data_IF_298332518110
#
_entry.id   IF_298332518110
#
_cell.length_a   1.000
_cell.length_b   1.000
_cell.length_c   1.000
_cell.angle_alpha   90.00
_cell.angle_beta   90.00
_cell.angle_gamma   90.00
#
_symmetry.space_group_name_H-M   'P 1'
#
loop_
_entity.id
_entity.type
_entity.pdbx_description
1 polymer ?
#
# COMPACT_ATOMS: atom_id res chain seq x y z
N UNK A 1 -25.02 22.17 -3.83
CA UNK A 1 -24.02 22.08 -2.95
C UNK A 1 -24.76 20.40 -2.53
N UNK A 2 -23.90 19.40 -3.76
CA UNK A 2 -24.52 18.21 -3.38
C UNK A 2 -24.51 17.52 -1.84
N UNK A 3 -25.46 17.17 -1.20
CA UNK A 3 -25.03 16.30 -0.11
C UNK A 3 -25.08 14.69 -0.50
N UNK A 4 -23.78 14.57 -0.54
CA UNK A 4 -23.90 12.88 -0.70
C UNK A 4 -24.84 12.44 0.61
N UNK A 5 -25.70 11.83 0.35
CA UNK A 5 -26.43 11.10 1.97
C UNK A 5 -25.72 9.85 1.93
N UNK A 6 -25.66 9.54 3.23
CA UNK A 6 -25.07 8.41 3.58
C UNK A 6 -25.20 7.30 3.43
N UNK A 7 -27.17 7.61 3.71
CA UNK A 7 -28.21 6.48 3.01
C UNK A 7 -27.62 6.18 1.86
N UNK A 8 -27.71 6.34 0.46
CA UNK A 8 -27.41 6.49 -0.62
C UNK A 8 -26.30 5.50 -1.06
N UNK A 9 -24.82 5.65 -0.33
CA UNK A 9 -23.71 4.89 -0.19
C UNK A 9 -24.32 3.18 0.46
N UNK A 10 -24.90 3.03 1.54
CA UNK A 10 -25.88 1.89 1.97
C UNK A 10 -26.95 1.06 0.65
N UNK A 11 -27.55 2.02 0.27
CA UNK A 11 -28.30 0.97 -1.14
C UNK A 11 -27.24 0.28 -1.78
N UNK A 12 -27.85 -0.88 -2.75
CA UNK A 12 -27.12 -2.09 -3.16
C UNK A 12 -26.63 -1.27 -4.38
N UNK A 13 -27.55 -0.48 -4.95
CA UNK A 13 -26.69 0.27 -6.21
C UNK A 13 -25.56 1.16 -5.51
N UNK A 14 -25.49 1.64 -4.42
CA UNK A 14 -24.07 2.71 -3.88
C UNK A 14 -23.09 1.57 -3.73
N UNK A 15 -23.33 0.64 -2.85
CA UNK A 15 -21.97 -0.39 -2.83
C UNK A 15 -21.75 -1.06 -4.27
N UNK A 16 -22.41 -1.41 -5.32
CA UNK A 16 -22.06 -1.91 -5.74
C UNK A 16 -20.94 -0.95 -6.94
N UNK A 17 -21.65 -0.23 -7.33
CA UNK A 17 -20.52 1.40 -7.40
C UNK A 17 -19.69 1.51 -7.37
N UNK A 18 -19.52 1.22 -5.83
CA UNK A 18 -18.12 1.45 -4.96
C UNK A 18 -17.18 0.54 -5.25
N UNK A 19 -17.99 -0.60 -5.53
CA UNK A 19 -17.38 -2.18 -6.01
C UNK A 19 -16.80 -2.01 -6.89
N UNK A 20 -17.46 -1.82 -8.22
CA UNK A 20 -16.52 -1.47 -9.52
C UNK A 20 -15.73 -0.08 -9.30
N UNK A 21 -15.94 0.55 -9.17
CA UNK A 21 -15.14 1.52 -8.69
C UNK A 21 -13.69 1.10 -8.32
N UNK A 22 -13.85 0.38 -6.96
CA UNK A 22 -12.59 -0.56 -6.40
C UNK A 22 -11.74 -1.14 -7.29
N UNK A 23 -12.82 -2.03 -8.49
CA UNK A 23 -12.15 -2.80 -9.49
C UNK A 23 -11.45 -1.74 -10.32
N UNK A 24 -11.63 -0.55 -10.80
CA UNK A 24 -11.01 0.25 -11.38
C UNK A 24 -10.27 0.68 -11.14
N UNK A 25 -9.82 0.82 -9.77
CA UNK A 25 -8.34 1.63 -9.06
C UNK A 25 -7.87 0.00 -8.63
N UNK A 26 -8.13 -0.59 -8.47
CA UNK A 26 -7.23 -1.98 -8.48
C UNK A 26 -6.33 -2.49 -9.68
N UNK A 27 -7.34 -2.24 -10.84
CA UNK A 27 -6.49 -2.36 -12.41
C UNK A 27 -5.09 -1.35 -12.50
N UNK A 28 -5.61 0.15 -11.91
CA UNK A 28 -4.95 0.85 -12.30
C UNK A 28 -3.63 0.58 -10.72
N UNK A 29 -4.01 0.30 -9.53
CA UNK A 29 -2.77 -0.58 -8.48
C UNK A 29 -1.72 -1.01 -9.17
N UNK A 30 -1.88 -1.95 -9.63
CA UNK A 30 -1.28 -3.18 -10.40
C UNK A 30 -0.07 -2.46 -12.05
N UNK A 31 -0.09 -1.06 -11.94
CA UNK A 31 0.78 -0.20 -12.84
C UNK A 31 1.09 0.24 -11.77
N UNK A 32 1.21 1.10 -10.31
CA UNK A 32 1.83 1.39 -9.80
C UNK A 32 2.93 0.38 -9.09
N UNK A 33 2.11 -0.84 -8.58
CA UNK A 33 3.28 -2.36 -8.23
C UNK A 33 4.13 -2.14 -8.76
N UNK A 34 3.53 -2.44 -10.11
CA UNK A 34 5.27 -2.82 -11.33
C UNK A 34 5.91 -1.61 -11.82
N UNK A 35 5.61 -0.12 -12.08
CA UNK A 35 6.27 0.78 -12.49
C UNK A 35 6.86 1.86 -11.29
N UNK A 36 6.40 1.91 -9.66
CA UNK A 36 6.69 2.47 -9.10
C UNK A 36 7.85 1.99 -8.10
N UNK A 37 8.62 1.08 -8.51
CA UNK A 37 9.65 0.18 -7.76
C UNK A 37 10.47 0.50 -9.04
N UNK A 38 10.62 0.35 -10.19
CA UNK A 38 10.97 1.03 -11.29
C UNK A 38 11.88 2.06 -11.65
N UNK A 39 11.04 2.46 -11.52
CA UNK A 39 11.41 4.47 -11.04
C UNK A 39 11.90 4.53 -10.27
N UNK A 40 11.84 4.14 -9.73
CA UNK A 40 12.91 4.43 -7.64
C UNK A 40 14.18 3.99 -8.11
N UNK A 41 13.96 2.50 -8.60
CA UNK A 41 15.49 1.89 -8.85
C UNK A 41 16.18 2.50 -9.93
N UNK A 42 15.99 3.07 -10.85
CA UNK A 42 16.36 3.73 -12.00
C UNK A 42 17.03 5.42 -11.22
N UNK A 43 16.08 6.10 -11.01
CA UNK A 43 16.00 7.37 -10.00
C UNK A 43 17.13 6.93 -9.32
N UNK A 44 17.26 5.78 -8.40
CA UNK A 44 18.61 5.58 -7.60
C UNK A 44 19.91 5.28 -7.74
N UNK A 45 19.77 4.57 -9.46
CA UNK A 45 20.80 4.34 -10.28
C UNK A 45 21.03 5.29 -10.79
N UNK A 46 20.24 6.80 -11.42
CA UNK A 46 20.88 8.24 -11.88
C UNK A 46 21.83 8.89 -10.82
N UNK A 47 21.22 8.90 -9.57
CA UNK A 47 21.59 9.55 -8.37
C UNK A 47 23.14 9.01 -7.87
N UNK A 48 23.09 7.82 -7.91
CA UNK A 48 24.50 6.86 -7.15
C UNK A 48 25.63 7.48 -7.98
N UNK A 49 25.22 7.19 -9.87
CA UNK A 49 25.97 7.82 -11.01
C UNK A 49 26.55 9.32 -10.79
N UNK A 50 26.11 10.36 -10.55
CA UNK A 50 26.45 11.76 -10.52
C UNK A 50 26.95 11.39 -9.10
N UNK A 51 26.47 11.04 -8.13
CA UNK A 51 27.66 11.23 -6.44
C UNK A 51 29.05 10.59 -6.94
N UNK A 52 29.04 9.79 -7.79
CA UNK A 52 30.65 8.58 -8.30
C UNK A 52 31.34 9.43 -9.27
N UNK A 53 30.38 10.26 -10.56
CA UNK A 53 31.17 10.81 -11.13
C UNK A 53 31.23 12.20 -11.20
N UNK A 54 30.79 13.08 -10.40
CA UNK A 54 30.29 14.31 -10.50
C UNK A 54 29.79 15.11 -11.37
N UNK A 55 29.28 16.06 -11.84
CA UNK A 55 28.61 16.40 -12.76
C UNK A 55 30.08 16.87 -13.73
N UNK A 56 30.27 15.82 -14.39
CA UNK A 56 31.29 15.87 -15.60
C UNK A 56 30.78 16.30 -16.53
N UNK A 57 31.25 17.40 -16.77
CA UNK A 57 31.36 17.91 -17.95
C UNK A 57 32.22 17.51 -19.12
N UNK A 58 32.23 16.26 -19.63
CA UNK A 58 33.20 15.28 -20.03
C UNK A 58 32.06 14.51 -20.98
N UNK A 59 32.67 13.04 -22.11
CA UNK A 59 32.28 12.48 -22.90
C UNK A 59 31.38 11.26 -22.11
N UNK A 60 31.49 11.22 -20.71
CA UNK A 60 31.14 9.97 -20.21
C UNK A 60 29.68 10.18 -19.54
N UNK A 61 28.55 10.42 -21.19
CA UNK A 61 27.43 10.54 -20.55
C UNK A 61 26.81 9.62 -19.72
N UNK A 62 25.96 9.92 -18.69
CA UNK A 62 25.42 9.18 -17.64
C UNK A 62 24.80 7.91 -18.54
N UNK A 63 24.87 6.74 -18.45
CA UNK A 63 24.47 5.63 -18.81
C UNK A 63 22.92 5.02 -18.44
N UNK A 64 22.50 5.79 -17.69
CA UNK A 64 21.16 5.44 -17.07
C UNK A 64 20.08 6.91 -17.84
N UNK A 65 20.65 8.09 -18.26
CA UNK A 65 20.12 9.07 -18.79
C UNK A 65 19.25 8.12 -20.07
N UNK A 66 18.22 8.30 -19.95
CA UNK A 66 17.05 7.26 -20.76
C UNK A 66 16.47 9.15 -21.29
N UNK A 67 16.49 8.85 -23.12
CA UNK A 67 15.74 10.20 -23.62
C UNK A 67 14.44 9.88 -23.62
N UNK A 68 13.77 8.72 -23.37
CA UNK A 68 12.44 7.68 -23.02
C UNK A 68 11.95 8.67 -21.40
N UNK A 69 10.60 9.05 -21.80
CA UNK A 69 9.26 9.19 -20.28
C UNK A 69 9.50 7.66 -19.97
N UNK A 70 9.41 7.32 -18.48
CA UNK A 70 9.11 6.31 -17.97
C UNK A 70 8.32 7.13 -16.61
N UNK A 71 6.99 6.57 -16.31
CA UNK A 71 6.24 7.27 -15.36
C UNK A 71 5.07 6.29 -15.16
N UNK A 72 4.10 6.79 -14.37
CA UNK A 72 3.00 5.62 -14.33
C UNK A 72 1.85 5.78 -15.47
N UNK A 73 1.63 6.69 -16.35
CA UNK A 73 1.39 7.49 -17.38
C UNK A 73 1.93 6.46 -19.22
N UNK A 74 3.08 6.63 -19.00
CA UNK A 74 3.88 6.48 -20.20
C UNK A 74 4.87 5.37 -19.90
N UNK A 75 5.45 4.49 -21.05
CA UNK A 75 4.52 4.13 -22.14
C UNK A 75 3.55 4.03 -22.29
N UNK A 76 2.13 3.36 -22.83
CA UNK A 76 0.86 3.18 -22.65
C UNK A 76 0.97 1.48 -22.18
N UNK A 77 0.44 0.76 -21.81
CA UNK A 77 0.20 -0.43 -20.94
C UNK A 77 0.61 -1.47 -22.22
N UNK A 78 1.79 -2.45 -22.53
CA UNK A 78 1.70 -3.38 -23.48
C UNK A 78 2.08 -4.68 -22.72
N UNK A 79 2.32 -5.50 -23.68
CA UNK A 79 2.44 -7.06 -22.90
C UNK A 79 4.67 -7.19 -22.96
N UNK A 80 4.98 -7.56 -21.65
CA UNK A 80 6.11 -7.61 -21.43
C UNK A 80 7.05 -8.41 -22.46
N UNK A 81 6.50 -9.66 -22.58
CA UNK A 81 7.10 -10.62 -23.38
C UNK A 81 6.44 -10.20 -25.13
N UNK A 82 6.03 -9.86 -25.96
CA UNK A 82 5.94 -8.77 -27.36
C UNK A 82 6.22 -8.01 -27.66
N UNK A 83 5.78 -6.79 -26.66
CA UNK A 83 5.15 -5.42 -27.21
C UNK A 83 4.22 -4.93 -27.56
N UNK A 84 3.06 -5.75 -27.92
CA UNK A 84 1.50 -5.78 -28.38
C UNK A 84 1.27 -4.67 -27.60
N UNK A 85 0.41 -3.44 -27.87
CA UNK A 85 0.00 -2.80 -26.76
C UNK A 85 -1.36 -3.33 -26.85
N UNK A 86 -1.89 -2.84 -25.33
CA UNK A 86 -3.35 -3.15 -24.55
C UNK A 86 -4.20 -2.18 -24.76
N UNK A 87 -4.43 -2.70 -25.40
CA UNK A 87 -6.16 -1.70 -25.65
C UNK A 87 -7.22 -1.40 -24.35
N UNK A 88 -7.71 -0.43 -24.20
CA UNK A 88 -8.15 0.34 -23.27
C UNK A 88 -9.38 -0.84 -22.49
N UNK A 89 -10.47 -1.31 -23.32
CA UNK A 89 -11.12 -2.62 -23.52
C UNK A 89 -10.43 -4.09 -22.91
N UNK A 90 -9.00 -4.19 -23.08
CA UNK A 90 -8.42 -4.81 -22.66
C UNK A 90 -7.57 -5.45 -21.12
N UNK A 91 -7.86 -3.81 -20.80
CA UNK A 91 -7.59 -3.41 -19.60
C UNK A 91 -9.06 -3.37 -18.56
N UNK A 92 -10.18 -4.16 -18.74
CA UNK A 92 -11.21 -3.81 -18.01
C UNK A 92 -10.67 -4.60 -16.79
N UNK A 93 -10.78 -4.85 -15.44
CA UNK A 93 -11.20 -5.40 -14.53
C UNK A 93 -11.87 -6.54 -14.73
N UNK A 94 -10.53 -7.88 -14.05
CA UNK A 94 -11.33 -9.15 -14.15
C UNK A 94 -12.33 -9.99 -15.41
N UNK A 95 -12.95 -9.25 -16.09
CA UNK A 95 -13.80 -9.20 -17.88
C UNK A 95 -12.68 -9.57 -18.14
N UNK A 96 -11.50 -8.79 -18.94
CA UNK A 96 -10.69 -8.82 -19.99
C UNK A 96 -10.01 -10.32 -19.20
N UNK A 97 -9.12 -10.41 -18.45
CA UNK A 97 -8.89 -11.87 -17.85
C UNK A 97 -9.54 -12.89 -18.50
N UNK A 98 -10.80 -12.62 -17.89
CA UNK A 98 -11.42 -13.74 -18.33
C UNK A 98 -12.06 -14.28 -19.74
N UNK A 99 -12.41 -13.34 -20.16
CA UNK A 99 -12.59 -13.16 -21.53
C UNK A 99 -11.25 -13.80 -22.41
N UNK A 100 -10.21 -13.76 -22.08
CA UNK A 100 -8.78 -13.65 -22.83
C UNK A 100 -7.94 -15.17 -22.00
N UNK A 101 -9.01 -15.77 -21.22
CA UNK A 101 -8.80 -16.77 -20.53
C UNK A 101 -7.27 -16.80 -20.02
N UNK A 102 -6.79 -15.83 -19.54
CA UNK A 102 -5.36 -15.20 -18.63
C UNK A 102 -4.26 -15.29 -19.80
N UNK A 103 -4.50 -14.82 -20.89
CA UNK A 103 -3.60 -15.35 -22.14
C UNK A 103 -3.45 -13.42 -22.76
N UNK A 104 -2.09 -13.48 -23.59
CA UNK A 104 -1.88 -12.15 -23.96
C UNK A 104 -2.60 -12.60 -25.76
N UNK A 105 -3.36 -11.64 -26.02
CA UNK A 105 -4.20 -11.82 -27.55
C UNK A 105 -3.08 -12.04 -28.39
N UNK A 106 -1.65 -11.21 -27.90
CA UNK A 106 -0.51 -11.15 -29.43
C UNK A 106 0.38 -12.52 -29.59
N UNK A 107 0.48 -12.95 -28.20
CA UNK A 107 1.64 -13.94 -28.25
C UNK A 107 1.43 -15.20 -27.29
N UNK A 108 -0.08 -15.26 -27.12
CA UNK A 108 -0.48 -16.33 -26.17
C UNK A 108 -0.18 -16.06 -24.52
N UNK A 109 1.07 -15.65 -24.35
CA UNK A 109 1.58 -15.76 -23.07
C UNK A 109 1.07 -15.86 -21.72
N UNK A 110 0.79 -16.27 -20.79
CA UNK A 110 -0.04 -16.20 -19.44
C UNK A 110 0.23 -15.12 -19.11
N UNK A 111 -0.86 -14.42 -18.18
CA UNK A 111 -1.01 -13.15 -17.74
C UNK A 111 -0.55 -13.47 -16.49
N UNK A 112 -0.43 -12.71 -15.32
CA UNK A 112 0.14 -13.13 -13.78
C UNK A 112 -1.11 -13.29 -13.60
N UNK A 113 -1.71 -14.35 -12.39
CA UNK A 113 -2.77 -14.33 -11.67
C UNK A 113 -2.69 -13.16 -10.58
N UNK A 114 -1.71 -12.24 -10.41
CA UNK A 114 -1.93 -11.13 -9.69
C UNK A 114 -2.50 -10.12 -10.05
N UNK A 115 -2.43 -9.96 -10.82
CA UNK A 115 -3.23 -8.63 -11.80
C UNK A 115 -4.87 -8.99 -11.45
N UNK A 116 -5.20 -9.96 -11.05
CA UNK A 116 -6.65 -10.39 -11.01
C UNK A 116 -6.58 -10.46 -9.41
N UNK A 117 -5.87 -10.91 -9.04
CA UNK A 117 -5.91 -11.06 -7.45
C UNK A 117 -6.04 -9.14 -6.89
N UNK A 118 -4.99 -8.57 -7.26
CA UNK A 118 -5.15 -7.07 -7.19
C UNK A 118 -6.85 -6.67 -6.91
N UNK A 119 -7.25 -6.89 -8.56
CA UNK A 119 -8.22 -6.23 -8.99
C UNK A 119 -9.34 -6.41 -7.73
N UNK A 120 -9.39 -8.00 -7.54
CA UNK A 120 -10.81 -8.38 -7.06
C UNK A 120 -10.51 -8.33 -5.85
N UNK A 121 -9.21 -8.08 -5.09
CA UNK A 121 -9.41 -7.98 -3.36
C UNK A 121 -9.71 -6.02 -3.49
N UNK A 122 -8.88 -4.80 -4.52
CA UNK A 122 -9.50 -3.98 -4.13
C UNK A 122 -11.17 -3.23 -4.38
N UNK A 123 -11.88 -4.34 -5.43
CA UNK A 123 -12.98 -4.03 -5.07
C UNK A 123 -13.49 -4.43 -3.79
N UNK A 124 -13.51 -5.91 -3.37
CA UNK A 124 -14.07 -6.60 -2.59
C UNK A 124 -13.79 -6.04 -1.08
N UNK A 125 -12.32 -5.03 -1.02
CA UNK A 125 -12.17 -4.19 -0.17
C UNK A 125 -12.78 -2.78 -0.18
N UNK A 126 -12.84 -2.43 -1.18
CA UNK A 126 -13.55 -1.25 -0.97
C UNK A 126 -15.50 -1.32 -1.08
N UNK A 127 -15.63 -2.79 -0.77
CA UNK A 127 -17.13 -3.18 -0.64
C UNK A 127 -17.11 -2.85 1.27
N UNK A 128 -16.02 -3.89 1.51
CA UNK A 128 -16.23 -3.67 3.12
C UNK A 128 -16.01 -2.13 3.88
N UNK A 129 -14.76 -1.56 2.97
CA UNK A 129 -15.16 -0.30 3.83
C UNK A 129 -16.70 0.69 3.85
N UNK A 130 -16.97 0.74 2.67
CA UNK A 130 -18.39 1.25 2.34
C UNK A 130 -19.71 0.63 3.54
N UNK A 131 -19.85 -0.84 3.44
CA UNK A 131 -20.59 -1.13 4.66
C UNK A 131 -19.84 -0.64 5.82
N UNK A 132 -18.55 -0.46 5.99
CA UNK A 132 -18.02 0.08 7.72
C UNK A 132 -18.07 1.60 7.88
N UNK A 133 -18.29 2.64 6.63
CA UNK A 133 -18.16 3.76 6.69
C UNK A 133 -18.70 4.27 5.57
N UNK A 134 -20.31 4.38 5.92
CA UNK A 134 -21.46 5.17 5.50
C UNK A 134 -20.81 6.85 4.71
N UNK A 135 -20.40 7.24 6.54
CA UNK A 135 -20.31 8.67 6.09
C UNK A 135 -19.29 9.24 4.74
N UNK A 136 -19.38 10.15 3.68
CA UNK A 136 -19.00 10.35 2.35
C UNK A 136 -17.55 10.78 3.17
N UNK A 137 -17.21 11.55 4.14
CA UNK A 137 -16.32 11.96 3.99
C UNK A 137 -14.79 11.01 4.84
N UNK A 138 -15.08 10.29 6.04
CA UNK A 138 -14.88 8.79 6.40
C UNK A 138 -14.35 7.88 5.39
N UNK A 139 -15.35 7.53 4.35
CA UNK A 139 -15.76 6.58 3.17
C UNK A 139 -14.26 7.04 2.27
N UNK A 140 -14.14 8.01 1.59
CA UNK A 140 -13.46 8.51 1.13
C UNK A 140 -12.25 8.51 1.41
N UNK A 141 -11.36 8.80 2.67
CA UNK A 141 -10.17 8.94 3.35
C UNK A 141 -10.08 7.32 3.44
N UNK A 142 -11.18 6.78 3.98
CA UNK A 142 -10.90 5.16 4.47
C UNK A 142 -10.16 4.30 2.78
N UNK A 143 -11.29 4.57 1.73
CA UNK A 143 -11.17 3.90 0.36
C UNK A 143 -9.28 4.24 0.21
N UNK A 144 -8.87 5.25 0.46
CA UNK A 144 -7.64 6.22 0.23
C UNK A 144 -6.37 5.45 0.48
N UNK A 145 -6.83 4.99 2.11
CA UNK A 145 -5.88 3.96 2.66
C UNK A 145 -5.86 2.77 2.79
N UNK A 146 -7.01 2.06 2.10
CA UNK A 146 -7.35 0.67 1.93
C UNK A 146 -6.48 0.29 0.72
N UNK A 147 -6.38 1.13 -0.14
CA UNK A 147 -5.99 1.37 -1.59
C UNK A 147 -4.66 1.88 -2.17
N UNK A 148 -4.28 2.10 -1.17
CA UNK A 148 -2.52 2.70 -0.57
C UNK A 148 -1.52 1.62 -0.08
N UNK A 149 -2.57 0.78 1.26
CA UNK A 149 -2.08 -0.24 1.87
C UNK A 149 -2.04 -1.16 0.92
N UNK A 150 -3.23 -1.22 0.32
CA UNK A 150 -2.81 -3.04 -0.68
C UNK A 150 -1.69 -2.58 -1.94
N UNK A 151 -1.46 -1.94 -2.60
CA UNK A 151 -0.77 -1.09 -3.58
C UNK A 151 1.15 -1.81 -2.42
N UNK A 152 0.88 -0.86 -1.21
CA UNK A 152 2.32 -1.22 -0.33
C UNK A 152 2.33 -2.86 -0.14
N UNK A 153 1.61 -3.45 0.38
CA UNK A 153 1.77 -4.80 0.36
C UNK A 153 2.06 -5.74 -0.61
N UNK A 154 1.97 -5.57 -1.88
CA UNK A 154 1.94 -6.23 -3.29
C UNK A 154 3.57 -5.53 -3.63
N UNK A 155 3.92 -4.09 -3.52
CA UNK A 155 5.30 -3.98 -3.40
C UNK A 155 6.40 -4.30 -2.16
N UNK A 156 5.96 -4.36 -1.59
CA UNK A 156 6.81 -4.87 -0.21
C UNK A 156 7.03 -6.73 -0.44
N UNK A 157 5.98 -7.21 -0.60
CA UNK A 157 6.24 -8.53 -1.02
C UNK A 157 7.23 -8.76 -2.10
N UNK A 158 6.94 -7.89 -3.21
CA UNK A 158 8.01 -8.35 -4.35
C UNK A 158 9.20 -8.09 -4.60
N UNK A 159 9.25 -6.69 -4.01
CA UNK A 159 10.79 -6.26 -4.08
C UNK A 159 11.47 -5.93 -2.55
N UNK A 160 10.81 -6.20 -1.15
CA UNK A 160 10.99 -5.43 0.03
C UNK A 160 11.14 -4.38 -0.14
N UNK A 161 10.45 -3.02 -0.51
CA UNK A 161 10.62 -2.03 -0.66
C UNK A 161 9.17 -1.17 -0.14
N UNK A 162 9.11 -0.16 0.63
CA UNK A 162 8.34 0.30 1.38
C UNK A 162 8.36 2.31 0.49
N UNK A 163 7.72 2.05 -0.20
CA UNK A 163 8.07 3.89 -1.02
C UNK A 163 8.02 4.47 -0.22
N UNK A 164 8.62 5.96 0.19
CA UNK A 164 8.35 6.65 1.16
C UNK A 164 7.22 7.68 0.45
N UNK A 165 7.48 7.80 -0.48
CA UNK A 165 6.47 8.76 -1.96
C UNK A 165 5.00 8.08 -1.56
N UNK A 166 4.86 6.97 -1.18
CA UNK A 166 3.45 6.41 -0.32
C UNK A 166 3.83 6.47 1.13
N UNK A 167 4.43 6.14 1.90
CA UNK A 167 4.54 6.11 3.33
C UNK A 167 4.16 7.62 3.71
N UNK A 168 4.76 8.45 3.47
CA UNK A 168 4.42 9.82 4.21
C UNK A 168 3.33 10.47 3.95
N UNK A 169 3.12 10.71 2.39
CA UNK A 169 2.21 11.50 2.34
C UNK A 169 0.65 10.60 2.91
N UNK A 170 0.13 9.33 2.59
CA UNK A 170 -0.43 8.66 3.50
C UNK A 170 -0.20 9.10 4.62
N UNK A 171 1.03 8.90 5.37
CA UNK A 171 0.68 9.51 7.21
C UNK A 171 0.16 10.73 6.88
N UNK A 172 0.67 11.96 6.19
CA UNK A 172 0.42 13.39 6.18
C UNK A 172 -1.22 13.13 6.04
N UNK A 173 -1.73 12.64 5.38
CA UNK A 173 -3.49 12.36 4.95
C UNK A 173 -4.22 11.81 5.83
N UNK A 174 -3.82 11.05 7.00
CA UNK A 174 -4.14 10.31 8.00
C UNK A 174 -4.21 11.74 9.23
N UNK A 175 -3.27 12.40 9.12
CA UNK A 175 -3.32 13.83 9.76
C UNK A 175 -4.34 14.91 9.33
N UNK A 176 -4.39 14.93 8.51
CA UNK A 176 -4.90 15.98 7.68
C UNK A 176 -6.22 15.52 7.72
N UNK A 177 -6.84 14.17 7.70
CA UNK A 177 -8.26 13.43 8.69
C UNK A 177 -9.17 13.84 9.77
N UNK A 178 -7.36 13.78 10.84
CA UNK A 178 -7.85 13.89 11.92
C UNK A 178 -8.34 15.51 12.42
N UNK A 179 -7.66 16.34 11.40
CA UNK A 179 -7.79 18.10 11.44
C UNK A 179 -9.43 18.28 10.71
N UNK A 180 -10.51 17.52 9.58
CA UNK A 180 -11.35 17.79 9.73
C UNK A 180 -12.85 17.65 11.07
N UNK A 181 -13.47 18.23 10.67
CA UNK A 181 -14.61 18.00 11.52
C UNK A 181 -14.32 17.27 13.46
N UNK A 182 -13.27 18.11 13.59
CA UNK A 182 -13.02 17.48 14.96
C UNK A 182 -11.80 16.11 14.62
N UNK A 183 -11.79 15.50 13.91
CA UNK A 183 -11.31 14.22 13.61
C UNK A 183 -12.24 12.79 12.94
N UNK A 184 -12.20 12.91 12.04
CA UNK A 184 -12.91 11.64 11.28
C UNK A 184 -12.55 10.20 11.99
N UNK A 185 -11.50 10.20 12.37
CA UNK A 185 -11.45 9.02 12.90
C UNK A 185 -10.76 8.70 14.44
N UNK A 186 -9.66 9.86 14.42
CA UNK A 186 -9.34 10.08 15.73
C UNK A 186 -8.91 11.85 15.65
N UNK A 187 -8.72 12.17 17.14
CA UNK A 187 -8.74 13.60 16.97
C UNK A 187 -7.34 14.25 16.27
N UNK A 188 -6.53 15.43 15.98
CA UNK A 188 -5.48 15.57 15.68
C UNK A 188 -4.54 14.83 16.87
N UNK A 189 -4.53 15.72 18.39
CA UNK A 189 -3.63 15.38 19.02
C UNK A 189 -3.52 13.79 19.30
N UNK A 190 -3.82 12.74 19.34
CA UNK A 190 -4.26 11.67 18.75
C UNK A 190 -3.32 10.61 17.99
N UNK A 191 -3.94 11.30 16.86
CA UNK A 191 -3.12 11.42 15.37
C UNK A 191 -1.63 11.70 15.17
N UNK A 192 -1.03 12.98 15.90
CA UNK A 192 0.40 13.29 15.49
C UNK A 192 0.75 12.23 16.14
N UNK A 193 0.27 12.05 18.05
CA UNK A 193 1.04 11.63 19.13
C UNK A 193 1.68 10.34 18.75
N UNK A 194 0.36 9.65 18.16
CA UNK A 194 0.33 8.00 17.26
C UNK A 194 1.60 7.72 16.67
N UNK A 195 1.47 8.56 15.45
CA UNK A 195 2.95 8.57 14.69
C UNK A 195 3.95 8.91 14.90
N UNK A 196 4.42 9.97 15.93
CA UNK A 196 5.66 9.59 16.93
C UNK A 196 5.71 8.65 17.44
N UNK A 197 4.50 7.96 18.39
CA UNK A 197 5.39 6.85 19.00
C UNK A 197 5.12 5.52 18.09
N UNK A 198 4.35 5.48 16.78
CA UNK A 198 4.58 4.41 16.09
C UNK A 198 6.04 4.55 15.66
N UNK A 199 6.24 5.66 14.88
CA UNK A 199 7.71 5.33 14.60
C UNK A 199 8.72 4.80 15.84
N UNK A 200 8.85 5.41 16.88
CA UNK A 200 9.88 5.40 17.64
C UNK A 200 10.29 4.13 18.70
N UNK A 201 8.85 3.46 18.64
CA UNK A 201 8.36 1.93 18.85
C UNK A 201 9.55 0.94 18.16
N UNK A 202 9.20 1.20 16.68
CA UNK A 202 9.94 0.17 15.87
C UNK A 202 11.49 1.17 16.01
N UNK A 203 11.87 2.00 15.72
CA UNK A 203 13.10 2.46 15.77
C UNK A 203 13.81 1.98 16.91
N UNK A 204 13.70 2.30 18.37
CA UNK A 204 14.10 2.07 19.18
C UNK A 204 14.66 -0.06 19.60
N UNK A 205 13.28 -0.42 19.36
CA UNK A 205 13.15 -2.09 19.02
C UNK A 205 14.68 -2.00 18.07
N UNK A 206 14.82 -1.40 16.47
CA UNK A 206 15.84 -1.53 15.88
C UNK A 206 16.94 -1.70 16.59
N UNK A 207 17.31 -0.37 16.88
CA UNK A 207 18.62 0.40 17.48
C UNK A 207 19.29 -0.50 18.99
N UNK A 208 18.51 -0.91 19.43
CA UNK A 208 18.52 -2.13 20.49
C UNK A 208 19.10 -3.09 19.85
N UNK A 209 18.38 -3.64 18.79
CA UNK A 209 18.73 -5.14 18.25
C UNK A 209 20.28 -4.75 17.73
N UNK A 210 20.33 -3.71 16.73
CA UNK A 210 21.58 -3.38 16.14
C UNK A 210 22.99 -3.31 17.02
N UNK A 211 22.82 -2.32 18.41
CA UNK A 211 23.69 -2.42 19.66
C UNK A 211 23.91 -3.96 19.93
N UNK A 212 23.03 -4.97 20.44
CA UNK A 212 22.95 -5.86 20.76
C UNK A 212 23.47 -7.20 19.90
N UNK A 213 23.39 -6.94 18.71
CA UNK A 213 24.00 -8.14 17.71
C UNK A 213 24.61 -7.53 16.19
N UNK A 214 25.14 -6.06 16.48
CA UNK A 214 25.68 -5.82 15.20
C UNK A 214 25.20 -5.88 13.37
N UNK A 215 24.09 -6.44 13.69
CA UNK A 215 23.34 -6.66 12.50
C UNK A 215 21.79 -5.69 12.34
N UNK A 216 21.36 -5.75 11.30
CA UNK A 216 20.22 -4.74 10.69
C UNK A 216 18.96 -6.00 10.62
N UNK A 217 17.98 -5.68 11.62
CA UNK A 217 17.09 -6.36 11.59
C UNK A 217 15.97 -6.15 10.78
N UNK A 218 15.92 -5.21 10.46
CA UNK A 218 14.59 -4.42 9.83
C UNK A 218 14.70 -3.02 9.16
N UNK A 219 13.39 -2.81 8.15
CA UNK A 219 14.21 -1.67 7.06
C UNK A 219 13.58 -0.50 7.86
N UNK A 220 13.93 0.47 7.27
CA UNK A 220 13.16 1.81 7.63
C UNK A 220 12.04 2.07 7.64
N UNK A 221 11.62 0.88 6.06
CA UNK A 221 9.73 1.52 6.03
C UNK A 221 9.41 1.37 6.43
N UNK A 222 9.28 -0.01 7.13
CA UNK A 222 8.27 -0.60 8.50
C UNK A 222 7.94 0.27 9.47
N UNK A 223 8.85 1.62 9.76
CA UNK A 223 8.92 2.19 10.98
C UNK A 223 7.75 3.34 10.67
N UNK A 224 8.04 3.95 9.27
CA UNK A 224 7.50 4.95 8.88
C UNK A 224 5.89 4.59 8.33
N UNK A 225 5.81 2.95 7.95
CA UNK A 225 4.34 2.58 7.71
C UNK A 225 3.66 2.36 8.67
N UNK A 226 4.37 1.74 10.38
CA UNK A 226 3.90 1.89 11.54
C UNK A 226 3.27 3.31 11.88
N UNK A 227 4.09 4.31 11.51
CA UNK A 227 3.53 5.77 11.82
C UNK A 227 2.75 6.24 10.99
N UNK A 228 2.50 5.79 9.91
CA UNK A 228 1.25 6.21 8.91
C UNK A 228 -0.09 5.31 9.67
N UNK A 229 0.20 4.07 9.88
CA UNK A 229 -1.16 3.65 10.86
C UNK A 229 -1.21 3.79 11.96
N UNK A 230 -0.56 4.23 12.66
CA UNK A 230 -0.98 5.24 14.34
C UNK A 230 -1.28 6.22 13.76
N UNK A 231 -1.21 6.82 12.69
CA UNK A 231 -1.47 8.60 12.59
C UNK A 231 -3.07 8.60 12.13
N UNK A 232 -3.78 7.20 11.40
CA UNK A 232 -4.45 7.53 11.49
C UNK A 232 -5.76 6.40 12.26
N UNK A 233 -5.44 5.83 13.08
CA UNK A 233 -5.81 4.72 13.65
C UNK A 233 -5.44 5.30 15.92
N UNK A 234 -4.58 6.18 15.75
CA UNK A 234 -3.70 6.85 17.25
C UNK A 234 -3.02 5.37 17.83
N UNK A 235 -2.45 5.82 19.33
CA UNK A 235 -1.27 5.38 19.89
C UNK A 235 -2.20 3.85 20.07
N UNK A 236 -3.29 3.93 20.79
CA UNK A 236 -3.99 2.64 21.36
C UNK A 236 -4.36 1.84 20.55
N UNK A 237 -4.18 1.64 19.26
CA UNK A 237 -4.16 0.95 18.25
C UNK A 237 -2.92 0.25 18.42
N UNK A 238 -1.95 0.82 18.33
CA UNK A 238 -0.46 0.16 18.48
C UNK A 238 0.03 -1.02 18.91
N UNK A 239 -0.33 -1.54 20.24
CA UNK A 239 -0.10 -2.95 20.33
C UNK A 239 -0.94 -4.44 19.97
N UNK A 240 -1.97 -3.92 19.42
CA UNK A 240 -2.74 -4.66 18.15
C UNK A 240 -2.03 -4.55 17.04
N UNK A 241 -1.93 -3.84 16.25
CA UNK A 241 -1.12 -3.73 14.76
C UNK A 241 0.39 -4.49 15.26
N UNK A 242 0.87 -4.43 16.21
CA UNK A 242 1.87 -5.32 16.28
C UNK A 242 1.60 -6.61 16.78
N UNK A 243 1.22 -6.98 17.47
CA UNK A 243 0.59 -8.29 17.99
C UNK A 243 0.00 -9.11 16.60
N UNK A 244 -0.91 -8.62 15.73
CA UNK A 244 -1.28 -9.46 14.61
C UNK A 244 -0.53 -9.44 13.40
N UNK A 245 0.24 -8.26 13.57
CA UNK A 245 1.64 -8.54 12.72
C UNK A 245 2.46 -9.55 12.48
N UNK A 246 3.04 -9.85 14.06
CA UNK A 246 3.75 -10.94 14.40
C UNK A 246 2.98 -12.02 14.31
N UNK A 247 2.02 -12.33 14.66
CA UNK A 247 1.31 -13.34 14.23
C UNK A 247 0.83 -13.98 13.19
N UNK A 248 0.39 -12.73 11.86
CA UNK A 248 0.16 -13.44 10.97
C UNK A 248 1.99 -13.67 9.99
N UNK A 249 2.45 -13.04 10.33
CA UNK A 249 4.05 -13.40 9.65
C UNK A 249 4.67 -14.79 10.47
N UNK A 250 4.34 -14.84 11.71
CA UNK A 250 5.08 -16.59 12.15
C UNK A 250 3.73 -17.18 11.63
N UNK A 251 2.37 -17.15 11.05
CA UNK A 251 1.50 -17.86 10.93
C UNK A 251 2.47 -18.21 8.94
N UNK A 252 2.72 -17.53 8.55
CA UNK A 252 3.20 -17.36 7.18
C UNK A 252 4.57 -18.23 6.85
N UNK A 253 5.27 -17.76 7.87
CA UNK A 253 6.57 -18.53 8.04
C UNK A 253 6.76 -20.01 8.40
N UNK A 254 5.89 -20.36 9.33
CA UNK A 254 5.37 -21.59 9.20
C UNK A 254 4.48 -22.44 8.37
N UNK A 255 3.74 -22.18 7.90
CA UNK A 255 3.16 -22.81 6.31
C UNK A 255 4.15 -22.62 5.56
N UNK A 256 4.95 -21.52 5.04
CA UNK A 256 5.96 -21.66 4.06
C UNK A 256 6.55 -22.42 4.14
N UNK A 257 7.36 -22.65 5.10
CA UNK A 257 8.29 -23.60 6.28
C UNK A 257 10.08 -22.75 6.00
N UNK A 258 9.57 -21.28 6.09
CA UNK A 258 10.62 -20.26 5.68
C UNK A 258 11.98 -20.48 7.25
N UNK A 259 12.96 -20.81 6.10
CA UNK A 259 14.31 -21.09 7.56
C UNK A 259 14.47 -19.80 8.10
N UNK A 260 15.17 -19.86 9.21
CA UNK A 260 15.85 -18.55 10.48
C UNK A 260 16.15 -17.99 9.65
N UNK A 261 16.72 -18.22 8.20
CA UNK A 261 18.14 -17.26 8.08
C UNK A 261 17.32 -16.57 6.72
N UNK A 262 16.42 -16.51 6.22
CA UNK A 262 15.81 -16.11 4.90
C UNK A 262 15.11 -14.72 5.35
N UNK A 263 15.36 -13.33 4.77
CA UNK A 263 14.95 -12.25 5.15
C UNK A 263 13.54 -12.39 4.63
N UNK A 264 12.90 -11.80 5.41
CA UNK A 264 11.03 -12.20 5.20
C UNK A 264 10.52 -10.49 5.31
N UNK A 265 9.92 -9.74 4.13
CA UNK A 265 9.91 -8.19 4.01
C UNK A 265 8.05 -8.61 5.42
N UNK A 266 8.51 -7.72 6.09
CA UNK A 266 7.42 -7.36 7.21
C UNK A 266 6.15 -6.21 7.11
N UNK A 267 6.28 -5.62 6.36
CA UNK A 267 5.76 -4.55 5.77
C UNK A 267 3.94 -5.15 5.14
N UNK A 268 4.00 -6.00 4.53
CA UNK A 268 3.05 -6.94 4.23
C UNK A 268 1.86 -7.74 5.51
N UNK A 269 2.32 -7.84 6.65
CA UNK A 269 1.89 -8.62 7.75
C UNK A 269 1.42 -7.49 8.82
N UNK A 270 2.21 -5.88 8.64
CA UNK A 270 2.33 -4.50 9.31
C UNK A 270 0.96 -4.22 8.39
N UNK A 271 0.80 -3.93 7.03
CA UNK A 271 -0.39 -3.37 6.64
C UNK A 271 -1.45 -4.10 6.72
N UNK A 272 -1.78 -5.59 6.52
CA UNK A 272 -2.89 -6.10 7.24
C UNK A 272 -3.58 -6.08 8.50
N UNK A 273 -2.25 -6.30 9.22
CA UNK A 273 -2.72 -6.03 10.77
C UNK A 273 -3.21 -4.78 10.75
N UNK A 274 -2.65 -3.44 10.01
CA UNK A 274 -3.13 -2.12 10.28
C UNK A 274 -4.38 -1.86 9.58
N UNK A 275 -4.62 -2.53 8.59
CA UNK A 275 -5.51 -2.79 7.88
C UNK A 275 -7.19 -3.23 8.66
N UNK A 276 -6.67 -4.48 9.37
CA UNK A 276 -7.72 -5.14 10.36
C UNK A 276 -8.19 -4.31 11.62
N UNK A 277 -7.24 -3.41 12.19
CA UNK A 277 -7.38 -2.66 13.13
C UNK A 277 -8.44 -1.61 13.06
N UNK A 278 -8.22 -1.19 12.01
CA UNK A 278 -8.77 0.16 11.11
C UNK A 278 -10.16 -0.35 11.33
N UNK A 279 -10.78 -0.98 10.61
CA UNK A 279 -12.10 -1.50 10.60
C UNK A 279 -12.57 -2.27 11.38
N UNK A 280 -12.05 -2.66 12.23
CA UNK A 280 -12.58 -3.76 13.57
C UNK A 280 -12.09 -2.63 14.67
N UNK A 281 -11.20 -1.78 15.07
CA UNK A 281 -10.65 -1.29 16.19
C UNK A 281 -11.93 -0.98 17.35
N UNK A 282 -12.88 -0.62 16.59
CA UNK A 282 -14.07 -0.31 17.68
C UNK A 282 -14.51 -1.89 18.71
N UNK A 283 -14.64 -3.10 17.92
CA UNK A 283 -14.60 -4.42 18.46
C UNK A 283 -13.52 -4.79 19.65
N UNK A 284 -12.26 -4.59 18.58
CA UNK A 284 -11.10 -4.81 19.54
C UNK A 284 -11.21 -3.69 20.99
N UNK A 285 -11.76 -2.66 20.90
CA UNK A 285 -12.02 -1.84 21.90
C UNK A 285 -12.80 -2.21 23.23
N UNK A 286 -14.08 -2.90 22.33
CA UNK A 286 -14.92 -3.36 23.46
C UNK A 286 -14.65 -4.77 23.84
N UNK A 287 -14.03 -5.20 23.30
CA UNK A 287 -13.47 -6.66 23.74
C UNK A 287 -12.59 -7.00 24.54
N UNK A 288 -11.53 -5.48 24.34
CA UNK A 288 -10.29 -5.16 26.09
C UNK A 288 -10.70 -4.08 26.90
N UNK A 289 -12.05 -3.86 27.01
CA UNK A 289 -11.98 -2.65 27.81
C UNK A 289 -11.53 -1.16 27.80
N UNK A 290 -10.46 -1.06 26.60
CA UNK A 290 -10.13 -0.16 26.31
C UNK A 290 -10.92 0.89 25.80
N UNK A 291 -11.16 2.60 26.08
CA UNK A 291 -11.98 2.91 25.84
C UNK A 291 -11.13 4.37 25.14
N UNK A 292 -11.31 4.65 24.12
CA UNK A 292 -10.31 6.16 23.09
C UNK A 292 -10.81 6.67 23.47
#
# INVERSE_FOLDING_TARGET
>A
MLSLDAAFFQTLFGIALIGVWGLMVGSFLNVVIYRLPVMMEHEEKMYAWEILHGEAEGEDKNPYQTTETFNLMLPGSHCPNCGAHIRFWQNIPIVSYLLQRGRCVGCGTRISIRYLLVELLCGVLSILVVLRYPDPWQLIFALLLTWALLAMIFIDAEKQLLPDVMTLPFMWLGILAACIHGGLFVSLHTSVVGAMVGYLSLWSVYWVFRLMTGKEGMGYGDFKLLALLCAWQGIAMLPFILFFSALTGLIFAIINRIGRSVPMAFGPYLAIAGWLTFMYGGQIAAVTGLSF
#
